data_IF_618032176330
#
_entry.id   IF_618032176330
#
_cell.length_a   1.000
_cell.length_b   1.000
_cell.length_c   1.000
_cell.angle_alpha   90.00
_cell.angle_beta   90.00
_cell.angle_gamma   90.00
#
_symmetry.space_group_name_H-M   'P 1'
#
loop_
_entity.id
_entity.type
_entity.pdbx_description
1 polymer ?
#
# COMPACT_ATOMS: atom_id res chain seq x y z
N UNK A 1 -1.61 16.52 -3.22
CA UNK A 1 -2.73 16.18 -2.22
C UNK A 1 -1.76 15.03 -0.97
N UNK A 2 -0.76 14.54 -1.66
CA UNK A 2 -0.57 13.37 -0.38
C UNK A 2 -0.13 14.28 0.88
N UNK A 3 0.36 15.28 0.84
CA UNK A 3 1.03 15.76 2.52
C UNK A 3 -0.30 16.04 3.17
N UNK A 4 -1.47 16.70 3.02
CA UNK A 4 -2.51 16.36 3.71
C UNK A 4 -2.96 15.11 3.92
N UNK A 5 -3.12 13.91 3.43
CA UNK A 5 -3.52 12.82 4.01
C UNK A 5 -2.70 12.31 5.19
N UNK A 6 -0.82 12.90 4.58
CA UNK A 6 -0.15 12.03 5.50
C UNK A 6 -0.05 12.76 7.46
N UNK A 7 -0.90 14.20 7.07
CA UNK A 7 -0.93 14.90 8.08
C UNK A 7 -2.20 14.72 9.17
N UNK A 8 -3.36 14.11 8.57
CA UNK A 8 -4.29 13.70 9.04
C UNK A 8 -4.05 12.25 9.92
N UNK A 9 -3.29 11.33 9.03
CA UNK A 9 -2.99 10.05 10.03
C UNK A 9 -2.01 10.16 10.93
N UNK A 10 -1.33 10.87 10.79
CA UNK A 10 -0.62 11.52 12.35
C UNK A 10 -1.11 12.10 13.17
N UNK A 11 -2.11 13.08 12.81
CA UNK A 11 -2.88 13.07 13.68
C UNK A 11 -4.12 12.26 14.24
N UNK A 12 -4.44 10.90 13.85
CA UNK A 12 -5.00 9.55 14.51
C UNK A 12 -4.11 9.18 15.57
N UNK A 13 -2.75 8.82 14.64
CA UNK A 13 -1.85 8.13 16.07
C UNK A 13 -1.52 9.21 16.95
N UNK A 14 -1.69 10.28 17.11
CA UNK A 14 -1.45 10.90 18.25
C UNK A 14 -2.24 11.24 18.97
N UNK A 15 -3.55 11.60 18.34
CA UNK A 15 -4.54 11.43 19.15
C UNK A 15 -4.73 10.13 20.31
N UNK A 16 -4.76 8.86 19.29
CA UNK A 16 -4.54 7.71 20.10
C UNK A 16 -3.71 7.45 21.25
N UNK A 17 -2.75 7.98 21.04
CA UNK A 17 -1.37 8.09 22.26
C UNK A 17 -1.62 9.19 22.94
N UNK A 18 -1.98 9.89 22.60
CA UNK A 18 -2.28 11.12 23.63
C UNK A 18 -3.28 10.78 24.34
N UNK A 19 -4.62 9.98 23.80
CA UNK A 19 -5.60 9.15 25.21
C UNK A 19 -4.86 8.00 25.94
N UNK A 20 -4.02 7.55 25.56
CA UNK A 20 -2.73 7.03 26.51
C UNK A 20 -2.32 7.27 27.01
N UNK A 21 -1.52 8.42 26.88
CA UNK A 21 -1.05 9.48 27.64
C UNK A 21 -1.82 10.11 29.27
N UNK A 22 -2.60 10.53 28.21
CA UNK A 22 -3.80 11.10 29.62
C UNK A 22 -4.30 9.95 30.40
N UNK A 23 -4.12 8.91 30.06
CA UNK A 23 -4.47 8.05 30.78
C UNK A 23 -3.60 7.48 32.31
N UNK A 24 -2.65 8.11 32.15
CA UNK A 24 -0.86 7.70 33.37
C UNK A 24 -1.87 8.73 33.85
N UNK A 25 -2.21 8.72 35.43
CA UNK A 25 -2.45 9.64 36.46
C UNK A 25 -1.47 9.18 37.45
N UNK A 26 -0.88 10.35 38.09
CA UNK A 26 0.37 10.76 38.85
C UNK A 26 1.85 11.32 38.15
N UNK A 27 2.63 12.15 38.70
CA UNK A 27 3.63 12.50 38.24
C UNK A 27 5.08 11.68 39.27
N UNK A 28 5.06 10.66 39.52
CA UNK A 28 6.00 9.71 39.98
C UNK A 28 6.97 9.37 38.69
N UNK A 29 8.48 9.15 38.81
CA UNK A 29 9.38 8.60 37.93
C UNK A 29 8.85 7.83 37.03
N UNK A 30 8.00 6.78 37.76
CA UNK A 30 7.57 5.90 37.03
C UNK A 30 6.79 6.45 35.73
N UNK A 31 5.34 6.67 36.13
CA UNK A 31 4.85 7.42 35.28
C UNK A 31 5.15 8.10 34.41
N UNK A 32 6.33 8.72 34.48
CA UNK A 32 7.24 9.81 33.43
C UNK A 32 7.59 8.42 32.52
N UNK A 33 8.35 7.77 32.97
CA UNK A 33 9.11 6.36 31.74
C UNK A 33 7.96 5.88 31.13
N UNK A 34 7.16 5.30 31.58
CA UNK A 34 5.92 4.67 31.03
C UNK A 34 5.37 5.96 29.76
N UNK A 35 5.58 7.32 29.84
CA UNK A 35 4.84 8.31 28.84
C UNK A 35 6.37 8.21 28.07
N UNK A 36 7.45 8.11 28.11
CA UNK A 36 8.49 8.59 27.46
C UNK A 36 8.48 7.22 26.59
N UNK A 37 8.29 5.76 27.03
CA UNK A 37 8.16 4.44 26.31
C UNK A 37 7.01 4.83 25.19
N UNK A 38 5.67 5.30 25.91
CA UNK A 38 4.70 5.37 24.75
C UNK A 38 5.10 5.85 23.47
N UNK A 39 5.84 7.62 23.56
CA UNK A 39 6.21 8.24 22.12
C UNK A 39 6.96 7.86 21.94
N UNK A 40 8.23 6.84 22.46
CA UNK A 40 9.69 6.28 21.55
C UNK A 40 8.36 5.22 20.54
N UNK A 41 7.52 4.52 21.18
CA UNK A 41 7.36 3.19 20.55
C UNK A 41 6.15 3.99 19.63
N UNK A 42 6.02 5.32 19.53
CA UNK A 42 4.55 5.78 18.61
C UNK A 42 5.95 6.24 17.12
N UNK A 43 7.02 6.93 17.70
CA UNK A 43 8.44 7.28 16.79
C UNK A 43 8.80 6.10 16.13
N UNK A 44 8.77 4.81 16.97
CA UNK A 44 9.39 3.70 16.08
C UNK A 44 8.04 3.05 14.77
N UNK A 45 6.12 3.57 15.32
CA UNK A 45 5.41 2.81 14.44
C UNK A 45 5.65 4.41 13.15
N UNK A 46 6.07 5.48 12.95
CA UNK A 46 6.02 6.43 11.92
C UNK A 46 7.47 5.97 11.27
N UNK A 47 8.53 6.36 11.73
CA UNK A 47 9.63 5.45 11.23
C UNK A 47 9.48 4.17 10.35
N UNK A 48 9.07 3.64 11.27
CA UNK A 48 8.29 1.96 10.10
C UNK A 48 7.65 2.47 9.08
N UNK A 49 6.39 3.36 9.54
CA UNK A 49 5.55 3.93 7.64
C UNK A 49 6.31 4.36 7.10
N UNK A 50 7.20 5.43 7.05
CA UNK A 50 8.12 6.02 5.87
C UNK A 50 8.83 5.16 5.72
N UNK A 51 9.90 4.06 5.88
CA UNK A 51 10.74 2.94 5.56
C UNK A 51 9.70 2.32 4.73
N UNK A 52 8.76 1.78 4.99
CA UNK A 52 7.49 1.07 4.29
C UNK A 52 7.47 1.93 2.85
N UNK A 53 6.88 3.10 3.02
CA UNK A 53 7.04 3.68 1.65
C UNK A 53 8.15 3.93 0.77
N UNK A 54 9.28 4.05 0.94
CA UNK A 54 10.37 4.14 0.66
C UNK A 54 10.75 2.89 0.12
N UNK A 55 10.28 1.56 0.89
CA UNK A 55 10.85 0.57 0.31
C UNK A 55 9.66 -0.32 -0.63
N UNK A 56 8.59 0.56 -1.30
CA UNK A 56 7.61 0.13 -1.93
C UNK A 56 8.32 1.47 -3.13
N UNK A 57 8.36 1.90 -3.13
CA UNK A 57 8.60 2.95 -3.84
C UNK A 57 9.80 2.48 -4.83
N UNK A 58 10.99 2.12 -3.68
CA UNK A 58 12.30 1.19 -4.53
C UNK A 58 12.03 0.03 -5.22
N UNK A 59 10.95 -0.81 -5.09
CA UNK A 59 10.61 -1.93 -5.21
C UNK A 59 10.16 -1.83 -6.90
N UNK A 60 8.82 -0.66 -6.63
CA UNK A 60 8.35 -0.31 -8.14
C UNK A 60 9.27 0.12 -8.63
N UNK A 61 10.44 1.51 -8.90
CA UNK A 61 10.55 1.71 -9.33
C UNK A 61 11.80 0.58 -10.45
N UNK A 62 12.40 -0.28 -9.77
CA UNK A 62 13.16 -1.57 -9.95
C UNK A 62 12.23 -2.67 -10.84
N UNK A 63 11.09 -2.97 -10.27
CA UNK A 63 10.28 -4.08 -10.86
C UNK A 63 10.14 -3.98 -12.08
N UNK A 64 10.51 -5.34 -12.56
CA UNK A 64 10.28 -6.09 -13.48
C UNK A 64 12.21 -6.04 -14.40
N UNK A 65 12.61 -5.60 -13.47
CA UNK A 65 14.72 -5.90 -13.81
C UNK A 65 14.67 -6.70 -13.80
N UNK A 66 15.96 -7.43 -13.55
CA UNK A 66 16.80 -8.46 -13.81
C UNK A 66 16.89 -9.23 -12.52
N UNK A 67 17.26 -8.16 -11.92
CA UNK A 67 17.31 -8.25 -10.31
C UNK A 67 16.13 -7.92 -9.09
N UNK A 68 14.94 -7.74 -9.90
CA UNK A 68 13.48 -7.80 -8.86
C UNK A 68 12.45 -8.15 -10.29
N UNK A 69 12.56 -9.38 -9.99
CA UNK A 69 11.77 -10.22 -11.37
C UNK A 69 10.15 -9.98 -10.73
N UNK A 70 9.61 -8.53 -10.19
CA UNK A 70 8.18 -8.34 -10.03
C UNK A 70 7.80 -7.83 -11.27
N UNK A 71 6.30 -7.61 -10.99
CA UNK A 71 5.63 -6.97 -11.91
C UNK A 71 5.67 -5.54 -11.99
N UNK A 72 6.21 -5.08 -13.54
CA UNK A 72 6.52 -3.82 -13.41
C UNK A 72 4.91 -2.66 -14.04
N UNK A 73 5.83 -1.56 -12.78
CA UNK A 73 4.38 -1.06 -13.08
C UNK A 73 4.56 0.61 -13.80
N UNK A 74 3.63 1.36 -14.19
CA UNK A 74 4.11 2.70 -15.01
C UNK A 74 3.73 3.89 -14.03
N UNK A 75 2.70 3.84 -12.92
CA UNK A 75 2.59 5.24 -12.49
C UNK A 75 1.52 4.21 -10.80
N UNK A 76 2.12 5.30 -9.99
CA UNK A 76 1.57 4.92 -8.79
C UNK A 76 0.12 5.81 -8.77
N UNK A 77 -1.25 5.64 -8.42
CA UNK A 77 -2.48 5.69 -8.20
C UNK A 77 -2.96 6.30 -7.11
N UNK A 78 -2.46 5.60 -6.76
CA UNK A 78 -3.03 5.55 -4.62
C UNK A 78 -1.82 4.93 -3.65
N UNK A 79 -1.90 5.80 -2.65
CA UNK A 79 -1.32 5.07 -1.24
C UNK A 79 -2.10 5.70 -0.03
N UNK A 80 -1.81 4.48 1.04
CA UNK A 80 -2.35 4.49 2.23
C UNK A 80 -1.18 3.79 3.02
N UNK A 81 -1.06 4.58 4.05
CA UNK A 81 -0.15 4.63 5.29
C UNK A 81 -0.55 5.14 6.79
N UNK A 82 -0.68 3.99 7.47
CA UNK A 82 -1.40 3.78 8.87
C UNK A 82 -0.21 3.67 9.96
N UNK A 83 -0.49 4.08 10.56
CA UNK A 83 0.12 3.81 12.19
C UNK A 83 -0.78 3.21 13.36
N UNK A 84 -0.87 2.70 14.13
CA UNK A 84 -1.75 2.06 15.22
C UNK A 84 -1.10 1.68 16.57
N UNK A 85 -1.35 2.43 17.84
CA UNK A 85 -0.94 1.97 18.77
C UNK A 85 -2.62 1.17 19.56
N UNK A 86 -2.77 -0.26 19.43
CA UNK A 86 -3.60 -1.12 20.05
C UNK A 86 -3.95 -1.57 21.40
N UNK A 87 -4.91 -1.51 22.32
CA UNK A 87 -5.37 -2.11 22.78
C UNK A 87 -5.84 -3.13 22.74
N UNK A 88 -5.88 -4.27 24.00
CA UNK A 88 -6.69 -5.41 24.12
C UNK A 88 -8.04 -5.04 23.40
N UNK A 89 -8.85 -3.66 23.99
CA UNK A 89 -10.35 -3.90 23.17
C UNK A 89 -9.78 -4.06 21.71
N UNK A 90 -9.43 -2.96 21.17
CA UNK A 90 -8.94 -2.59 19.86
C UNK A 90 -8.38 -3.48 19.03
N UNK A 91 -8.22 -4.28 19.50
CA UNK A 91 -7.18 -6.26 19.08
C UNK A 91 -8.06 -7.04 18.67
N UNK A 92 -9.26 -7.09 19.50
CA UNK A 92 -10.66 -7.49 18.94
C UNK A 92 -11.41 -6.62 18.23
N UNK A 93 -11.44 -5.53 18.15
CA UNK A 93 -11.86 -4.90 16.73
C UNK A 93 -10.95 -4.37 15.40
N UNK A 94 -9.34 -5.16 15.70
CA UNK A 94 -8.17 -4.70 14.29
C UNK A 94 -9.36 -4.92 12.79
N UNK A 95 -10.46 -5.84 12.77
CA UNK A 95 -10.35 -6.46 11.42
C UNK A 95 -11.75 -5.14 10.86
N UNK A 96 -12.42 -4.49 12.09
CA UNK A 96 -12.91 -3.28 11.49
C UNK A 96 -11.87 -1.93 11.47
N UNK A 97 -11.23 -2.20 12.05
CA UNK A 97 -9.92 -0.87 12.04
C UNK A 97 -9.74 -0.78 10.93
N UNK A 98 -8.98 -2.12 10.32
CA UNK A 98 -8.44 -2.09 8.97
C UNK A 98 -9.32 -1.77 8.06
N UNK A 99 -10.75 -2.21 7.66
CA UNK A 99 -11.48 -2.31 7.45
C UNK A 99 -11.98 -0.82 7.20
N UNK A 100 -11.97 0.13 7.71
CA UNK A 100 -12.39 1.74 7.34
C UNK A 100 -11.38 2.16 7.08
N UNK A 101 -9.95 1.54 7.55
CA UNK A 101 -8.99 2.23 6.84
C UNK A 101 -8.60 2.03 4.93
N UNK A 102 -9.25 0.89 5.03
CA UNK A 102 -8.52 0.45 3.44
C UNK A 102 -9.98 1.02 2.92
N UNK A 103 -11.03 1.20 3.57
CA UNK A 103 -12.42 1.60 2.94
C UNK A 103 -12.44 2.70 2.16
N UNK A 104 -11.38 3.61 2.18
CA UNK A 104 -11.34 5.39 1.19
C UNK A 104 -10.19 4.50 0.09
N UNK A 105 -9.30 3.93 0.21
CA UNK A 105 -8.35 2.90 -0.21
C UNK A 105 -9.08 2.54 -1.93
N UNK A 106 -10.18 1.18 -1.35
CA UNK A 106 -11.06 0.96 -2.20
C UNK A 106 -12.16 1.31 -2.99
N UNK A 107 -12.32 2.86 -2.20
CA UNK A 107 -13.69 3.40 -2.88
C UNK A 107 -13.57 4.06 -3.85
N UNK A 108 -14.77 3.88 -4.79
CA UNK A 108 -15.28 4.22 -6.05
C UNK A 108 -15.25 3.19 -7.11
N UNK A 109 -14.91 1.99 -6.41
CA UNK A 109 -15.18 1.06 -7.39
C UNK A 109 -16.29 -0.44 -7.00
N UNK A 110 -16.82 -0.14 -8.48
CA UNK A 110 -18.23 -0.94 -8.41
C UNK A 110 -17.90 -2.61 -8.48
N UNK A 111 -16.63 -2.91 -8.93
CA UNK A 111 -16.15 -3.80 -9.29
C UNK A 111 -15.89 -5.15 -8.00
N UNK A 112 -16.61 -5.94 -8.24
CA UNK A 112 -16.27 -7.09 -7.36
C UNK A 112 -14.98 -7.77 -6.85
N UNK A 113 -14.33 -7.70 -7.98
CA UNK A 113 -12.83 -8.09 -7.98
C UNK A 113 -11.84 -7.07 -6.80
N UNK A 114 -12.31 -6.22 -6.92
CA UNK A 114 -11.29 -4.81 -5.84
C UNK A 114 -11.97 -4.80 -4.55
N UNK A 115 -13.24 -5.55 -4.46
CA UNK A 115 -13.71 -5.68 -2.89
C UNK A 115 -13.20 -6.84 -2.91
N UNK A 116 -13.01 -8.39 -3.50
CA UNK A 116 -12.17 -9.13 -2.86
C UNK A 116 -11.21 -9.23 -2.90
N UNK A 117 -10.40 -8.47 -3.53
CA UNK A 117 -9.05 -8.32 -3.44
C UNK A 117 -8.75 -7.22 -1.85
N UNK A 118 -9.49 -6.32 -1.99
CA UNK A 118 -10.13 -5.60 -0.34
C UNK A 118 -9.91 -6.56 0.94
N UNK A 119 -10.82 -7.16 0.67
CA UNK A 119 -11.11 -8.65 1.36
C UNK A 119 -9.84 -8.99 2.23
N UNK A 120 -9.07 -9.60 0.97
CA UNK A 120 -7.65 -10.07 0.77
C UNK A 120 -6.85 -9.63 1.73
N UNK A 121 -6.75 -7.89 1.39
CA UNK A 121 -6.00 -7.20 2.26
C UNK A 121 -6.58 -7.36 3.73
N UNK A 122 -7.38 -6.99 3.65
CA UNK A 122 -8.50 -7.46 5.65
C UNK A 122 -7.65 -7.81 6.21
N UNK A 123 -7.83 -9.37 5.23
CA UNK A 123 -7.99 -10.24 6.11
C UNK A 123 -6.32 -10.83 7.09
N UNK A 124 -5.46 -10.45 5.41
CA UNK A 124 -3.89 -10.68 5.54
C UNK A 124 -3.58 -9.53 6.50
N UNK A 125 -4.10 -8.51 6.99
CA UNK A 125 -3.64 -7.61 8.18
C UNK A 125 -4.32 -7.63 9.38
N UNK A 126 -5.79 -7.99 9.33
CA UNK A 126 -6.33 -8.90 10.57
C UNK A 126 -5.63 -9.80 11.20
N UNK A 127 -5.26 -11.10 10.29
CA UNK A 127 -4.60 -12.13 10.86
C UNK A 127 -3.39 -11.78 11.34
N UNK A 128 -2.47 -10.73 10.45
CA UNK A 128 -0.90 -10.64 10.59
C UNK A 128 -1.03 -10.10 12.09
N UNK A 129 -1.65 -8.69 12.50
CA UNK A 129 -1.85 -7.81 13.45
C UNK A 129 -2.47 -8.66 14.42
N UNK A 130 -3.42 -9.03 14.48
CA UNK A 130 -4.56 -10.16 15.30
C UNK A 130 -3.50 -11.08 16.16
N UNK A 131 -2.77 -11.93 15.20
CA UNK A 131 -2.61 -13.20 15.67
C UNK A 131 -0.87 -13.54 15.97
N UNK A 132 0.18 -12.63 16.07
CA UNK A 132 1.11 -12.48 16.50
C UNK A 132 1.92 -13.08 17.96
N UNK A 133 2.05 -14.29 18.13
CA UNK A 133 3.17 -14.33 18.82
C UNK A 133 4.49 -13.64 18.98
N UNK A 134 4.95 -13.88 18.30
CA UNK A 134 6.28 -12.94 18.03
C UNK A 134 6.25 -11.63 18.79
N UNK A 135 7.63 -11.35 19.03
CA UNK A 135 7.80 -10.26 19.64
C UNK A 135 7.62 -8.53 18.55
N UNK A 136 7.98 -9.24 17.65
CA UNK A 136 8.08 -8.24 16.62
C UNK A 136 7.95 -8.73 15.08
N UNK A 137 7.19 -8.74 14.08
CA UNK A 137 7.15 -9.47 12.75
C UNK A 137 6.65 -8.26 11.43
N UNK A 138 6.98 -8.84 10.40
CA UNK A 138 6.93 -7.98 9.32
C UNK A 138 6.24 -8.82 8.00
N UNK A 139 5.57 -8.09 7.66
CA UNK A 139 4.70 -8.80 6.40
C UNK A 139 5.02 -7.75 5.20
N UNK A 140 5.01 -8.42 4.02
CA UNK A 140 5.16 -8.18 2.72
C UNK A 140 4.70 -8.91 1.67
N UNK A 141 3.85 -8.30 0.65
CA UNK A 141 3.08 -9.03 0.03
C UNK A 141 2.51 -7.68 -1.55
N UNK A 142 2.29 -8.56 -2.49
CA UNK A 142 1.60 -7.42 -3.41
C UNK A 142 0.23 -8.28 -4.16
N UNK A 143 -0.50 -8.08 -4.89
CA UNK A 143 -1.53 -8.43 -5.48
C UNK A 143 -1.43 -7.84 -6.85
N UNK A 144 -2.11 -8.33 -8.21
CA UNK A 144 -2.51 -7.76 -9.03
C UNK A 144 -3.89 -8.20 -9.64
N UNK A 145 -4.56 -7.18 -10.19
CA UNK A 145 -6.12 -7.93 -10.30
C UNK A 145 -6.34 -6.36 -11.74
N UNK A 146 -7.42 -6.98 -12.31
CA UNK A 146 -8.02 -5.95 -13.19
C UNK A 146 -8.96 -4.89 -12.51
N UNK A 147 -8.90 -3.63 -12.94
CA UNK A 147 -10.09 -2.30 -12.24
C UNK A 147 -10.32 -1.70 -13.19
N UNK A 148 -11.92 -1.83 -13.75
CA UNK A 148 -12.26 -1.03 -14.78
C UNK A 148 -11.99 -1.41 -15.90
N UNK A 149 -11.14 -0.82 -16.80
CA UNK A 149 -10.47 -0.97 -18.30
C UNK A 149 -8.70 -1.28 -17.88
N UNK A 150 -8.15 -1.34 -16.99
CA UNK A 150 -6.95 -1.50 -16.66
C UNK A 150 -6.52 -2.29 -15.61
N UNK A 151 -5.43 -2.84 -15.51
CA UNK A 151 -4.81 -3.82 -14.92
C UNK A 151 -3.70 -2.84 -13.47
N UNK A 152 -4.20 -3.34 -12.72
CA UNK A 152 -3.56 -2.81 -11.29
C UNK A 152 -2.44 -3.49 -10.27
N UNK A 153 -1.19 -3.36 -10.02
CA UNK A 153 -0.76 -4.04 -9.11
C UNK A 153 -1.04 -3.03 -7.37
N UNK A 154 -1.17 -3.99 -6.32
CA UNK A 154 -1.26 -3.55 -4.52
C UNK A 154 -0.17 -3.86 -4.18
N UNK A 155 0.67 -3.25 -3.76
CA UNK A 155 1.49 -3.48 -2.47
C UNK A 155 1.21 -3.50 -1.59
N UNK A 156 1.46 -4.04 -0.76
CA UNK A 156 1.23 -3.72 0.92
C UNK A 156 2.40 -4.37 1.86
N UNK A 157 2.69 -3.84 2.75
CA UNK A 157 3.72 -3.85 3.61
C UNK A 157 3.17 -3.79 5.06
N UNK A 158 3.86 -4.48 6.12
CA UNK A 158 3.17 -4.11 7.57
C UNK A 158 4.16 -4.62 8.41
N UNK A 159 4.26 -3.70 10.04
CA UNK A 159 4.89 -4.13 10.86
C UNK A 159 4.37 -4.31 12.29
N UNK A 160 3.91 -5.06 13.24
CA UNK A 160 3.77 -5.09 14.68
C UNK A 160 5.49 -5.43 15.44
N UNK A 161 4.74 -4.46 16.49
CA UNK A 161 5.67 -4.99 17.66
C UNK A 161 4.52 -5.14 19.28
N UNK A 162 4.80 -6.06 19.78
CA UNK A 162 4.30 -6.54 21.03
C UNK A 162 4.83 -5.63 21.89
N UNK A 163 3.43 -5.10 22.78
CA UNK A 163 4.36 -4.63 24.47
C UNK A 163 4.15 -5.58 25.30
N UNK A 164 5.46 -5.90 26.22
CA UNK A 164 5.80 -6.66 26.92
C UNK A 164 5.94 -5.79 28.43
N UNK A 165 6.65 -4.81 28.30
CA UNK A 165 6.81 -4.08 29.66
C UNK A 165 5.61 -3.86 30.63
N UNK A 166 5.58 -4.62 31.93
CA UNK A 166 4.90 -4.48 32.97
C UNK A 166 4.42 -3.17 32.97
N UNK A 167 3.19 -2.74 33.23
CA UNK A 167 2.02 -1.78 33.51
C UNK A 167 2.07 -0.99 31.85
N UNK A 168 2.71 -1.37 31.31
CA UNK A 168 2.29 -0.53 29.89
C UNK A 168 1.67 -1.73 28.89
N UNK A 169 1.45 -3.16 29.10
CA UNK A 169 0.51 -3.71 28.65
C UNK A 169 -1.01 -3.50 28.59
N UNK A 170 -1.06 -3.09 29.62
CA UNK A 170 -2.86 -2.56 30.57
C UNK A 170 -3.40 -1.48 29.61
N UNK A 171 -2.32 -0.65 28.73
CA UNK A 171 -2.84 0.50 28.06
C UNK A 171 -2.40 0.73 26.59
N UNK A 172 -1.41 -0.24 25.94
CA UNK A 172 -0.96 -0.11 24.84
C UNK A 172 -0.40 -2.00 24.87
N UNK A 173 -1.36 -2.48 24.12
CA UNK A 173 -0.54 -4.13 24.28
C UNK A 173 0.30 -4.32 22.45
N UNK A 174 0.00 -3.80 21.28
CA UNK A 174 0.80 -3.58 20.41
C UNK A 174 0.84 -2.45 19.47
N UNK A 175 1.87 -2.02 19.02
CA UNK A 175 2.48 -0.96 17.84
C UNK A 175 2.14 -1.65 16.60
N UNK A 176 1.68 -1.03 15.73
CA UNK A 176 1.78 -1.57 14.48
C UNK A 176 1.42 -0.16 13.38
N UNK A 177 2.51 -0.55 12.32
CA UNK A 177 2.38 0.20 10.83
C UNK A 177 1.93 -0.29 10.04
N UNK A 178 1.21 -0.45 8.57
CA UNK A 178 1.15 -0.55 7.41
C UNK A 178 0.76 0.75 6.66
N UNK A 179 1.49 0.11 5.38
CA UNK A 179 1.48 0.83 4.03
C UNK A 179 0.84 -0.41 2.42
N UNK A 180 0.01 0.58 1.96
CA UNK A 180 -0.89 0.37 0.93
C UNK A 180 -0.33 1.23 -0.31
N UNK A 181 0.12 0.56 -1.55
CA UNK A 181 0.00 1.48 -3.03
C UNK A 181 -0.56 0.56 -3.78
N UNK A 182 -1.59 1.63 -4.72
CA UNK A 182 -1.87 0.81 -5.68
C UNK A 182 -1.29 1.79 -6.92
N UNK A 183 -0.82 1.18 -7.77
CA UNK A 183 -0.20 1.19 -8.99
C UNK A 183 -0.72 0.55 -10.45
N UNK A 184 -0.70 1.28 -11.80
CA UNK A 184 -1.13 0.73 -12.84
C UNK A 184 -0.02 -0.10 -13.33
N UNK A 185 -0.04 -1.31 -13.52
CA UNK A 185 0.71 -2.46 -14.33
C UNK A 185 1.20 -1.62 -16.21
N UNK A 186 2.74 -1.83 -16.01
CA UNK A 186 3.28 -1.77 -17.32
C UNK A 186 2.90 -2.82 -18.13
N UNK A 187 1.58 -2.70 -19.09
CA UNK A 187 1.77 -4.23 -19.43
C UNK A 187 2.52 -4.09 -20.97
N UNK A 188 3.35 -3.39 -21.43
CA UNK A 188 4.88 -3.23 -22.16
C UNK A 188 5.70 -4.53 -21.75
N UNK A 189 5.84 -4.45 -20.41
CA UNK A 189 7.01 -5.18 -20.55
C UNK A 189 6.18 -6.41 -19.30
N UNK A 190 4.92 -6.53 -19.15
CA UNK A 190 4.31 -8.06 -18.46
C UNK A 190 3.98 -8.84 -19.64
N UNK A 191 4.89 -10.14 -19.35
CA UNK A 191 4.27 -11.49 -20.35
C UNK A 191 2.82 -11.77 -19.94
N UNK A 192 1.78 -11.80 -20.36
CA UNK A 192 0.24 -12.00 -20.14
C UNK A 192 0.38 -13.64 -19.27
N UNK A 193 0.84 -14.56 -19.70
CA UNK A 193 1.16 -15.95 -18.70
C UNK A 193 1.42 -15.41 -17.15
N UNK A 194 2.34 -14.57 -17.68
CA UNK A 194 3.33 -14.49 -16.05
C UNK A 194 1.61 -13.44 -14.86
N UNK A 195 1.51 -12.29 -15.44
CA UNK A 195 0.05 -12.06 -15.13
C UNK A 195 -1.50 -12.83 -14.88
N UNK A 196 -1.36 -13.90 -15.74
CA UNK A 196 -2.57 -14.53 -15.74
C UNK A 196 -2.14 -15.18 -14.51
N UNK A 197 -1.09 -16.20 -14.30
CA UNK A 197 -0.77 -17.35 -13.05
C UNK A 197 -1.35 -16.61 -12.05
N UNK A 198 -0.43 -15.28 -11.92
CA UNK A 198 -0.60 -14.55 -10.74
C UNK A 198 -2.04 -14.26 -10.32
N UNK A 199 -2.92 -13.73 -10.87
CA UNK A 199 -4.23 -13.36 -11.04
C UNK A 199 -5.58 -14.67 -10.93
N UNK A 200 -5.36 -15.65 -11.44
CA UNK A 200 -5.66 -16.85 -11.72
C UNK A 200 -5.30 -17.22 -9.74
N UNK A 201 -4.36 -17.52 -9.15
CA UNK A 201 -4.17 -17.79 -7.77
C UNK A 201 -4.70 -16.86 -7.10
N UNK A 202 -5.21 -15.45 -7.26
CA UNK A 202 -5.34 -14.32 -6.14
C UNK A 202 -7.20 -14.70 -6.46
N UNK A 203 -8.00 -14.98 -7.62
CA UNK A 203 -9.03 -15.57 -7.61
C UNK A 203 -9.69 -16.32 -6.96
N UNK A 204 -8.96 -17.41 -6.87
CA UNK A 204 -8.82 -18.54 -6.20
C UNK A 204 -8.75 -18.28 -4.63
N UNK A 205 -8.01 -17.63 -4.24
CA UNK A 205 -7.93 -17.09 -2.66
C UNK A 205 -9.38 -16.44 -2.20
N UNK A 206 -9.47 -15.83 -3.11
CA UNK A 206 -11.16 -14.94 -2.87
C UNK A 206 -12.24 -16.07 -2.82
N UNK A 207 -11.86 -17.81 -2.82
CA UNK A 207 -13.46 -18.74 -2.81
C UNK A 207 -14.17 -18.29 -4.16
N UNK A 208 -13.65 -17.61 -5.00
CA UNK A 208 -14.61 -17.18 -6.66
C UNK A 208 -14.85 -18.93 -7.16
N UNK A 209 -15.63 -19.11 -7.61
CA UNK A 209 -16.13 -20.51 -8.23
C UNK A 209 -15.80 -20.15 -9.86
N UNK A 210 -15.38 -21.57 -10.29
CA UNK A 210 -14.62 -21.42 -11.72
C UNK A 210 -14.95 -20.56 -12.93
N UNK A 211 -16.23 -20.85 -12.88
CA UNK A 211 -17.35 -19.82 -13.71
C UNK A 211 -17.25 -18.35 -13.48
N UNK A 212 -17.20 -17.67 -12.47
CA UNK A 212 -16.44 -16.43 -12.11
C UNK A 212 -14.96 -16.41 -12.54
N UNK A 213 -14.42 -17.04 -12.18
CA UNK A 213 -13.01 -17.25 -12.29
C UNK A 213 -12.27 -17.30 -14.08
N UNK A 214 -13.31 -17.39 -14.71
CA UNK A 214 -12.98 -18.06 -16.34
C UNK A 214 -13.56 -16.50 -16.80
N UNK A 215 -14.57 -15.94 -16.38
CA UNK A 215 -15.11 -14.72 -16.80
C UNK A 215 -14.27 -13.42 -16.26
N UNK A 216 -13.27 -13.23 -15.01
CA UNK A 216 -12.52 -12.10 -14.99
C UNK A 216 -11.07 -12.64 -15.77
N UNK A 217 -10.76 -13.84 -15.96
CA UNK A 217 -9.74 -14.34 -16.77
C UNK A 217 -9.97 -14.03 -18.11
N UNK A 218 -11.33 -13.76 -19.10
CA UNK A 218 -11.77 -13.43 -20.19
C UNK A 218 -11.59 -11.64 -20.50
N UNK A 219 -11.85 -11.20 -19.09
CA UNK A 219 -12.23 -9.69 -19.24
C UNK A 219 -10.47 -9.53 -18.83
N UNK A 220 -9.97 -9.67 -18.82
CA UNK A 220 -8.30 -9.58 -17.94
C UNK A 220 -7.47 -9.73 -19.61
N UNK A 221 -7.71 -10.79 -20.26
CA UNK A 221 -7.35 -11.06 -22.01
C UNK A 221 -8.08 -10.08 -22.59
N UNK A 222 -9.24 -9.64 -22.68
CA UNK A 222 -9.29 -8.45 -23.76
C UNK A 222 -9.16 -7.29 -23.22
N UNK A 223 -8.40 -7.18 -21.76
CA UNK A 223 -7.71 -5.85 -21.70
C UNK A 223 -6.86 -5.59 -21.95
N UNK A 224 -5.91 -6.88 -21.93
CA UNK A 224 -4.72 -6.78 -22.52
C UNK A 224 -4.67 -6.28 -23.85
N UNK A 225 -5.23 -7.33 -24.56
CA UNK A 225 -5.30 -7.18 -26.17
C UNK A 225 -5.97 -5.81 -26.59
N UNK A 226 -6.49 -5.06 -25.86
CA UNK A 226 -7.15 -3.77 -26.45
C UNK A 226 -5.81 -2.58 -26.13
N UNK A 227 -4.65 -3.37 -25.31
CA UNK A 227 -3.55 -2.71 -24.64
C UNK A 227 -2.75 -2.89 -25.58
N UNK A 228 -2.70 -3.83 -26.44
CA UNK A 228 -1.42 -4.36 -27.58
C UNK A 228 -1.84 -3.83 -28.75
N UNK A 229 -3.27 -3.41 -28.86
CA UNK A 229 -3.73 -3.24 -30.00
C UNK A 229 -3.70 -1.54 -30.08
N UNK A 230 -3.86 -0.65 -29.80
CA UNK A 230 -3.77 0.55 -29.73
C UNK A 230 -2.35 1.09 -29.68
N UNK A 231 -2.79 1.84 -30.95
CA UNK A 231 -1.57 2.24 -31.84
C UNK A 231 -0.32 3.27 -30.72
N UNK A 232 0.60 2.48 -30.56
CA UNK A 232 1.52 3.35 -29.47
C UNK A 232 1.51 4.87 -30.23
N UNK A 233 1.29 6.09 -29.70
CA UNK A 233 1.23 7.41 -29.81
C UNK A 233 2.60 7.96 -30.24
N UNK A 234 3.90 7.75 -31.12
CA UNK A 234 5.23 8.09 -31.00
C UNK A 234 4.76 9.20 -30.54
N UNK A 235 5.62 9.13 -29.52
CA UNK A 235 6.46 10.90 -28.72
C UNK A 235 7.30 11.43 -30.33
N UNK A 236 6.86 11.85 -31.07
CA UNK A 236 7.53 12.65 -31.89
C UNK A 236 8.86 13.84 -31.23
N UNK A 237 10.01 12.83 -30.39
CA UNK A 237 10.75 13.34 -29.75
C UNK A 237 11.95 13.40 -31.45
N UNK A 238 12.02 14.45 -31.48
CA UNK A 238 13.10 15.62 -32.44
C UNK A 238 12.30 16.23 -33.93
N UNK A 239 11.74 17.08 -33.42
CA UNK A 239 11.72 18.60 -34.20
C UNK A 239 12.38 19.21 -33.61
N UNK A 240 14.04 19.23 -33.86
CA UNK A 240 14.93 20.29 -33.66
C UNK A 240 14.12 21.57 -34.14
N UNK A 241 14.16 22.50 -34.12
CA UNK A 241 14.29 23.90 -34.72
C UNK A 241 15.27 24.12 -35.55
N UNK A 242 14.41 23.80 -37.05
CA UNK A 242 15.61 24.15 -38.03
C UNK A 242 15.89 25.65 -37.92
N UNK A 243 17.37 25.96 -37.55
CA UNK A 243 18.45 27.33 -37.95
C UNK A 243 17.77 27.99 -38.99
N UNK A 244 17.04 29.11 -38.73
CA UNK A 244 16.64 30.28 -39.06
C UNK A 244 17.94 30.61 -39.80
N UNK A 245 18.52 30.63 -41.64
CA UNK A 245 19.58 31.20 -42.04
C UNK A 245 19.36 32.69 -42.10
N UNK A 246 20.61 33.06 -41.14
CA UNK A 246 20.49 34.27 -41.34
C UNK A 246 21.41 34.98 -42.74
N UNK A 247 20.41 35.16 -43.35
CA UNK A 247 20.78 36.00 -44.77
C UNK A 247 21.67 37.13 -44.23
N UNK A 248 23.10 37.22 -44.99
CA UNK A 248 23.92 38.16 -44.86
C UNK A 248 23.68 39.09 -46.50
N UNK A 249 23.22 40.30 -45.54
CA UNK A 249 23.01 41.28 -46.56
C UNK A 249 24.73 42.04 -46.97
N UNK A 250 24.82 41.93 -48.17
CA UNK A 250 26.47 42.85 -48.72
C UNK A 250 26.28 44.26 -48.20
N UNK A 251 27.42 44.49 -47.99
CA UNK A 251 28.19 45.80 -47.89
C UNK A 251 27.80 46.91 -48.49
N UNK A 252 27.90 48.01 -48.83
CA UNK A 252 28.07 49.39 -48.73
C UNK A 252 28.57 50.05 -47.56
#
# INVERSE_FOLDING_TARGET
MEHVTLLRQLGELMGAIRKVLESFDGSDETVQMQRELVENLAKLAEAKAEFFELQIATNLQTAGSTDNRTVPVEAVLDSATETHALTSESLNAIGDTVSKSLKSFLSGSKDDILKGVGSLISDALTIFLGGGSAGMDTLKRYYVMTEGLSIVRVDLMAWFLNVEAQGLKTKVEKVSAFSVVKSAVDLSRVKFNTFLNLYSSQLTKMNMDNERIEVALAEAEKIYRRFLEMPTLAVNEGQEPRDSQVSRLPGR
#
